data_IF_450596283717
#
_entry.id   IF_450596283717
#
_cell.length_a   1.000
_cell.length_b   1.000
_cell.length_c   1.000
_cell.angle_alpha   90.00
_cell.angle_beta   90.00
_cell.angle_gamma   90.00
#
_symmetry.space_group_name_H-M   'P 1'
#
loop_
_entity.id
_entity.type
_entity.pdbx_description
1 polymer ?
#
# COMPACT_ATOMS: atom_id res chain seq x y z
N UNK A 1 -11.27 -32.33 -15.99
CA UNK A 1 -11.69 -30.61 -17.14
C UNK A 1 -11.89 -30.98 -18.07
N UNK A 2 -12.85 -31.21 -18.85
CA UNK A 2 -13.08 -31.53 -20.30
C UNK A 2 -12.75 -30.20 -21.30
N UNK A 3 -11.54 -30.29 -21.85
CA UNK A 3 -10.87 -29.39 -22.28
C UNK A 3 -12.52 -29.46 -23.89
N UNK A 4 -12.76 -28.16 -23.81
CA UNK A 4 -13.79 -27.68 -24.95
C UNK A 4 -12.67 -27.58 -26.14
N UNK A 5 -12.27 -28.19 -27.44
CA UNK A 5 -11.81 -27.77 -28.85
C UNK A 5 -12.62 -27.62 -29.83
N UNK A 6 -12.65 -26.45 -30.67
CA UNK A 6 -12.77 -26.30 -31.77
C UNK A 6 -12.39 -27.06 -32.65
N UNK A 7 -12.88 -27.30 -33.84
CA UNK A 7 -12.35 -28.34 -34.35
C UNK A 7 -13.19 -28.27 -36.09
N UNK A 8 -12.42 -28.56 -37.31
CA UNK A 8 -13.37 -28.38 -38.78
C UNK A 8 -13.80 -30.05 -38.96
N UNK A 9 -14.99 -29.91 -39.24
CA UNK A 9 -14.92 -31.33 -39.82
C UNK A 9 -15.44 -30.90 -41.37
N UNK A 10 -15.77 -31.77 -41.67
CA UNK A 10 -16.00 -32.01 -43.45
C UNK A 10 -17.62 -31.94 -43.74
N UNK A 11 -18.60 -32.21 -42.72
CA UNK A 11 -19.81 -32.43 -42.46
C UNK A 11 -20.46 -31.27 -42.02
N UNK A 12 -21.34 -30.28 -42.42
CA UNK A 12 -22.01 -29.28 -42.15
C UNK A 12 -22.94 -29.76 -41.13
N UNK A 13 -22.58 -29.39 -39.57
CA UNK A 13 -23.78 -29.41 -38.98
C UNK A 13 -24.35 -28.63 -39.13
N UNK A 14 -26.00 -28.36 -38.33
CA UNK A 14 -27.35 -26.87 -38.28
C UNK A 14 -26.49 -26.04 -36.74
N UNK A 15 -25.82 -26.43 -35.89
CA UNK A 15 -25.55 -25.67 -34.75
C UNK A 15 -23.87 -25.29 -35.25
N UNK A 16 -23.14 -25.24 -36.43
CA UNK A 16 -21.90 -24.82 -36.74
C UNK A 16 -21.71 -23.11 -36.43
N UNK A 17 -23.37 -22.45 -36.72
CA UNK A 17 -23.47 -21.14 -36.90
C UNK A 17 -23.04 -20.77 -36.40
N UNK A 18 -22.09 -19.49 -36.61
CA UNK A 18 -21.50 -18.92 -35.63
C UNK A 18 -22.27 -17.13 -35.84
N UNK A 19 -22.67 -16.52 -34.86
CA UNK A 19 -23.02 -15.06 -34.94
C UNK A 19 -21.97 -14.00 -34.85
N UNK A 20 -22.20 -13.17 -36.10
CA UNK A 20 -21.40 -12.46 -36.20
C UNK A 20 -21.76 -11.28 -34.97
N UNK A 21 -21.46 -10.35 -34.50
CA UNK A 21 -21.46 -9.37 -33.63
C UNK A 21 -21.15 -8.03 -33.83
N UNK A 22 -21.31 -7.21 -34.41
CA UNK A 22 -20.93 -5.49 -34.57
C UNK A 22 -20.28 -5.30 -33.20
N UNK A 23 -19.11 -4.96 -32.74
CA UNK A 23 -18.65 -3.91 -31.52
C UNK A 23 -19.09 -2.48 -31.90
N UNK A 24 -19.15 -1.77 -30.88
CA UNK A 24 -18.81 -0.69 -30.87
C UNK A 24 -17.74 -0.06 -31.24
N UNK A 25 -17.43 0.85 -31.70
CA UNK A 25 -16.15 1.70 -32.21
C UNK A 25 -15.45 2.48 -31.05
N UNK A 26 -16.47 2.76 -30.03
CA UNK A 26 -15.49 3.31 -28.40
C UNK A 26 -14.94 2.26 -27.74
N UNK A 27 -15.66 1.28 -27.48
CA UNK A 27 -15.01 0.02 -27.10
C UNK A 27 -13.82 -0.58 -27.36
N UNK A 28 -13.46 -0.45 -29.50
CA UNK A 28 -12.58 -0.72 -29.92
C UNK A 28 -11.89 0.32 -29.43
N UNK A 29 -11.89 1.16 -29.64
CA UNK A 29 -10.65 2.38 -29.19
C UNK A 29 -10.04 2.29 -27.81
N UNK A 30 -11.26 1.94 -26.72
CA UNK A 30 -10.46 1.81 -25.39
C UNK A 30 -9.68 0.31 -25.38
N UNK A 31 -10.10 -0.26 -26.02
CA UNK A 31 -9.28 -1.99 -26.47
C UNK A 31 -7.90 -1.40 -26.63
N UNK A 32 -7.88 -1.18 -27.83
CA UNK A 32 -6.47 -0.57 -28.74
C UNK A 32 -5.75 0.24 -27.97
N UNK A 33 -6.40 1.26 -27.26
CA UNK A 33 -5.40 2.51 -26.49
C UNK A 33 -4.56 1.69 -25.07
N UNK A 34 -5.40 0.47 -24.21
CA UNK A 34 -4.88 -0.22 -23.75
C UNK A 34 -4.13 -1.67 -24.07
N UNK A 35 -4.26 -1.72 -25.00
CA UNK A 35 -3.34 -2.99 -25.41
C UNK A 35 -2.26 -2.63 -26.13
N UNK A 36 -2.16 -1.17 -26.68
CA UNK A 36 -0.74 -0.56 -27.54
C UNK A 36 0.09 -0.45 -26.16
N UNK A 37 -0.57 -0.32 -25.19
CA UNK A 37 0.77 0.19 -23.87
C UNK A 37 1.20 -0.48 -23.13
N UNK A 38 0.80 -2.10 -23.44
CA UNK A 38 1.26 -3.72 -23.48
C UNK A 38 2.59 -3.70 -23.30
N UNK A 39 2.89 -3.51 -25.09
CA UNK A 39 4.58 -4.25 -25.43
C UNK A 39 5.04 -3.15 -24.92
N UNK A 40 5.34 -2.53 -24.73
CA UNK A 40 6.09 -1.19 -24.04
C UNK A 40 6.30 -1.75 -22.59
N UNK A 41 6.21 -2.46 -21.96
CA UNK A 41 6.42 -2.78 -20.37
C UNK A 41 7.07 -4.32 -20.85
N UNK A 42 6.04 -5.02 -21.92
CA UNK A 42 6.66 -6.83 -22.08
C UNK A 42 7.99 -6.43 -22.69
N UNK A 43 7.98 -5.59 -23.64
CA UNK A 43 9.65 -5.00 -24.17
C UNK A 43 11.14 -4.84 -23.02
N UNK A 44 10.62 -4.38 -21.98
CA UNK A 44 11.19 -3.72 -20.58
C UNK A 44 11.17 -5.30 -20.12
N UNK A 45 10.82 -5.92 -19.77
CA UNK A 45 10.56 -7.04 -18.77
C UNK A 45 11.42 -8.10 -19.80
N UNK A 46 11.77 -8.38 -20.92
CA UNK A 46 11.97 -9.14 -21.97
C UNK A 46 13.40 -8.95 -22.38
N UNK A 47 13.73 -7.63 -22.29
CA UNK A 47 15.68 -7.15 -22.15
C UNK A 47 16.06 -7.04 -21.81
N UNK A 48 15.89 -6.69 -20.35
CA UNK A 48 16.57 -6.75 -19.18
C UNK A 48 17.71 -5.84 -18.77
N UNK A 49 17.96 -5.21 -20.08
CA UNK A 49 19.90 -5.08 -20.16
C UNK A 49 19.50 -3.66 -20.71
N UNK A 50 18.85 -3.17 -21.45
CA UNK A 50 18.61 -2.19 -22.38
C UNK A 50 17.85 -0.63 -21.89
N UNK A 51 17.74 -0.59 -20.93
CA UNK A 51 16.96 0.98 -20.39
C UNK A 51 18.02 1.89 -20.49
N UNK A 52 17.50 2.74 -21.46
CA UNK A 52 18.12 4.46 -21.19
C UNK A 52 16.76 5.34 -21.32
N UNK A 53 17.53 6.47 -21.08
CA UNK A 53 16.19 7.74 -20.52
C UNK A 53 15.41 7.74 -21.62
N UNK A 54 15.41 7.79 -22.54
CA UNK A 54 14.03 7.24 -23.67
C UNK A 54 13.39 6.77 -23.17
N UNK A 55 13.89 5.09 -23.58
CA UNK A 55 13.07 4.26 -23.32
C UNK A 55 12.16 4.04 -21.97
N UNK A 56 12.62 4.63 -21.27
CA UNK A 56 12.28 4.90 -19.70
C UNK A 56 11.32 5.93 -19.27
N UNK A 57 11.69 6.79 -20.23
CA UNK A 57 10.31 7.83 -20.03
C UNK A 57 9.13 7.32 -20.66
N UNK A 58 9.10 6.80 -21.88
CA UNK A 58 8.27 6.08 -22.76
C UNK A 58 7.27 4.36 -21.54
N UNK A 59 8.31 4.57 -21.18
CA UNK A 59 7.64 3.61 -20.19
C UNK A 59 6.87 3.95 -18.99
N UNK A 60 7.48 4.65 -18.58
CA UNK A 60 6.93 5.99 -17.17
C UNK A 60 5.51 6.71 -17.58
N UNK A 61 5.92 7.18 -18.55
CA UNK A 61 4.29 7.64 -19.41
C UNK A 61 3.33 6.64 -19.41
N UNK A 62 3.66 5.22 -20.20
CA UNK A 62 2.60 4.26 -20.41
C UNK A 62 1.81 4.14 -18.94
N UNK A 63 2.88 3.68 -18.27
CA UNK A 63 2.14 3.44 -16.94
C UNK A 63 1.28 5.13 -15.83
N UNK A 64 2.08 6.30 -16.36
CA UNK A 64 0.79 7.19 -15.72
C UNK A 64 -0.41 7.31 -16.51
N UNK A 65 -0.76 7.32 -17.97
CA UNK A 65 -2.08 7.17 -18.58
C UNK A 65 -2.49 5.67 -18.24
N UNK A 66 -1.77 4.27 -18.06
CA UNK A 66 -2.52 3.37 -17.48
C UNK A 66 -3.15 3.43 -16.63
N UNK A 67 -2.95 3.95 -15.50
CA UNK A 67 -3.40 4.70 -14.14
C UNK A 67 -4.63 5.19 -14.18
N UNK A 68 -4.50 6.37 -15.16
CA UNK A 68 -5.52 7.53 -15.48
C UNK A 68 -6.45 7.04 -16.32
N UNK A 69 -6.05 5.65 -17.28
CA UNK A 69 -7.18 4.94 -18.05
C UNK A 69 -8.34 4.25 -17.32
N UNK A 70 -7.52 3.93 -15.84
CA UNK A 70 -8.73 3.28 -14.94
C UNK A 70 -9.43 3.94 -14.48
N UNK A 71 -9.53 5.43 -14.32
CA UNK A 71 -10.01 7.06 -13.46
C UNK A 71 -11.23 7.61 -14.65
N UNK A 72 -12.41 8.47 -14.04
CA UNK A 72 -12.67 9.24 -14.62
C UNK A 72 -13.47 9.81 -12.79
N UNK A 73 -12.85 11.28 -13.09
CA UNK A 73 -13.23 12.05 -11.72
C UNK A 73 -12.69 11.51 -10.70
N UNK A 74 -11.47 10.59 -10.36
CA UNK A 74 -10.89 10.08 -9.45
C UNK A 74 -11.46 8.87 -8.72
N UNK A 75 -12.83 8.43 -9.66
CA UNK A 75 -13.44 7.18 -9.91
C UNK A 75 -13.36 5.68 -10.62
N UNK A 76 -12.44 4.94 -9.92
CA UNK A 76 -12.64 3.28 -10.53
C UNK A 76 -13.49 3.21 -11.90
N UNK A 77 -12.95 3.09 -13.14
CA UNK A 77 -14.16 2.49 -13.86
C UNK A 77 -13.68 0.78 -14.44
N UNK A 78 -14.57 0.29 -13.70
CA UNK A 78 -14.59 -1.45 -13.41
C UNK A 78 -14.77 -2.18 -14.54
N UNK A 79 -15.80 -1.52 -16.39
CA UNK A 79 -14.85 -2.16 -17.41
C UNK A 79 -13.41 -2.13 -17.70
N UNK A 80 -13.07 -0.99 -17.42
CA UNK A 80 -11.56 -0.53 -17.63
C UNK A 80 -10.71 -1.24 -17.39
N UNK A 81 -10.68 -1.52 -15.84
CA UNK A 81 -9.93 -2.43 -14.92
C UNK A 81 -10.40 -4.12 -15.02
N UNK A 82 -11.69 -4.47 -15.51
CA UNK A 82 -11.69 -5.86 -16.19
C UNK A 82 -10.73 -5.85 -17.31
N UNK A 83 -10.68 -4.99 -18.23
CA UNK A 83 -9.53 -5.18 -19.73
C UNK A 83 -7.97 -5.25 -18.52
N UNK A 84 -8.10 -4.24 -18.02
CA UNK A 84 -6.24 -4.47 -17.28
C UNK A 84 -5.99 -6.49 -16.78
N UNK A 85 -6.88 -6.99 -16.62
CA UNK A 85 -7.10 -8.10 -15.92
C UNK A 85 -7.12 -8.91 -17.38
N UNK A 86 -7.31 -8.66 -18.27
CA UNK A 86 -8.16 -9.91 -19.47
C UNK A 86 -6.38 -9.50 -20.01
N UNK A 87 -6.16 -8.42 -20.23
CA UNK A 87 -4.40 -8.24 -20.97
C UNK A 87 -3.39 -8.80 -19.78
N UNK A 88 -3.67 -9.12 -18.53
CA UNK A 88 -2.69 -10.04 -17.86
C UNK A 88 -2.05 -8.54 -17.35
N UNK A 89 -2.06 -7.69 -17.14
CA UNK A 89 -1.21 -6.39 -17.09
C UNK A 89 -0.73 -6.44 -15.86
N UNK A 90 -1.48 -6.65 -14.53
CA UNK A 90 -0.99 -6.97 -13.51
C UNK A 90 0.25 -8.03 -13.27
N UNK A 91 0.38 -9.48 -13.81
CA UNK A 91 1.03 -10.61 -14.05
C UNK A 91 2.68 -9.90 -14.81
N UNK A 92 2.04 -8.83 -15.82
CA UNK A 92 3.31 -8.00 -16.17
C UNK A 92 3.79 -7.17 -15.31
N UNK A 93 3.01 -6.50 -14.85
CA UNK A 93 3.90 -4.78 -13.56
C UNK A 93 4.47 -6.25 -12.87
N UNK A 94 3.67 -7.17 -11.77
CA UNK A 94 4.71 -8.35 -11.06
C UNK A 94 5.93 -8.38 -11.73
N UNK A 95 6.39 -8.75 -13.02
CA UNK A 95 7.29 -9.37 -13.48
C UNK A 95 8.29 -8.37 -14.22
N UNK A 96 7.64 -6.64 -13.89
CA UNK A 96 8.61 -5.69 -13.88
C UNK A 96 9.09 -5.68 -12.77
N UNK A 97 8.81 -5.52 -11.90
CA UNK A 97 8.50 -5.23 -10.43
C UNK A 97 10.14 -5.93 -9.90
N UNK A 98 10.07 -7.31 -10.93
CA UNK A 98 11.16 -8.62 -10.00
C UNK A 98 12.79 -8.43 -10.59
N UNK A 99 12.52 -7.26 -11.21
CA UNK A 99 13.64 -6.58 -11.99
C UNK A 99 14.81 -6.21 -11.28
N UNK A 100 15.99 -6.27 -11.26
CA UNK A 100 16.74 -6.43 -9.98
C UNK A 100 17.41 -4.66 -10.39
N UNK A 101 17.11 -3.94 -9.26
CA UNK A 101 17.71 -2.31 -9.35
C UNK A 101 19.02 -2.68 -9.34
N UNK A 102 19.93 -2.81 -10.37
CA UNK A 102 21.27 -2.37 -10.56
C UNK A 102 21.81 -1.29 -11.62
N UNK A 103 23.04 -0.80 -11.92
CA UNK A 103 23.60 -0.21 -12.83
C UNK A 103 23.36 1.33 -12.85
N UNK A 104 23.69 2.08 -14.01
CA UNK A 104 23.88 3.04 -14.49
C UNK A 104 21.95 3.50 -14.71
N UNK A 105 21.38 2.84 -15.20
CA UNK A 105 19.72 3.50 -14.92
C UNK A 105 19.00 3.23 -13.71
N UNK A 106 19.61 2.96 -12.68
CA UNK A 106 18.56 2.54 -11.29
C UNK A 106 17.52 3.60 -11.23
N UNK A 107 17.86 4.90 -11.55
CA UNK A 107 17.27 5.88 -10.90
C UNK A 107 15.47 5.87 -12.27
N UNK A 108 15.83 5.89 -13.15
CA UNK A 108 15.04 5.55 -13.66
C UNK A 108 13.80 4.09 -13.79
N UNK A 109 14.68 3.22 -13.27
CA UNK A 109 14.19 1.77 -13.06
C UNK A 109 13.20 2.24 -11.74
N UNK A 110 13.77 3.12 -10.68
CA UNK A 110 13.17 3.17 -9.46
C UNK A 110 11.65 4.27 -10.10
N UNK A 111 12.04 5.07 -10.91
CA UNK A 111 10.86 5.90 -11.37
C UNK A 111 9.61 4.60 -11.66
N UNK A 112 9.96 3.99 -12.85
CA UNK A 112 9.36 3.18 -13.28
C UNK A 112 8.38 1.99 -12.22
N UNK A 113 8.98 1.48 -11.61
CA UNK A 113 8.65 0.75 -10.23
C UNK A 113 7.63 1.75 -8.96
N UNK A 114 7.82 2.86 -9.12
CA UNK A 114 7.05 3.72 -8.01
C UNK A 114 5.81 3.75 -8.87
N UNK A 115 5.81 4.09 -10.53
CA UNK A 115 4.71 4.43 -11.28
C UNK A 115 4.15 2.84 -11.91
N UNK A 116 4.66 2.05 -11.11
CA UNK A 116 4.02 0.73 -11.98
C UNK A 116 3.34 0.24 -10.04
N UNK A 117 3.45 0.26 -9.28
CA UNK A 117 3.14 0.43 -7.94
C UNK A 117 1.91 1.20 -7.77
N UNK A 118 1.39 2.28 -8.15
CA UNK A 118 0.75 3.30 -8.61
C UNK A 118 -0.51 2.78 -9.69
N UNK A 119 0.21 2.05 -10.70
CA UNK A 119 -1.05 1.20 -11.53
C UNK A 119 -1.14 0.51 -10.88
N UNK A 120 -1.23 -0.62 -9.84
CA UNK A 120 -1.23 -1.59 -9.04
C UNK A 120 -2.51 -1.21 -7.86
N UNK A 121 -2.21 -0.45 -7.72
CA UNK A 121 -3.15 0.32 -6.51
C UNK A 121 -4.46 0.63 -6.89
N UNK A 122 -4.14 1.38 -8.05
CA UNK A 122 -5.16 1.86 -9.05
C UNK A 122 -6.10 1.04 -9.58
N UNK A 123 -5.31 -0.36 -9.42
CA UNK A 123 -6.21 -1.23 -10.13
C UNK A 123 -7.22 -1.91 -8.68
N UNK A 124 -6.82 -1.86 -7.83
CA UNK A 124 -7.25 -2.20 -6.42
C UNK A 124 -8.90 -1.17 -6.26
N UNK A 125 -8.94 -0.33 -6.45
CA UNK A 125 -9.81 0.90 -6.12
C UNK A 125 -11.11 0.10 -6.48
N UNK A 126 -12.04 0.19 -5.74
CA UNK A 126 -13.68 0.02 -5.94
C UNK A 126 -14.09 -1.31 -5.39
N UNK A 127 -13.77 -2.02 -5.17
CA UNK A 127 -13.95 -2.95 -4.16
C UNK A 127 -14.27 -4.24 -5.22
N UNK A 128 -13.60 -4.36 -5.74
CA UNK A 128 -13.74 -5.65 -7.12
C UNK A 128 -12.59 -6.69 -6.47
N UNK A 129 -13.81 -7.38 -6.12
CA UNK A 129 -13.34 -8.93 -5.24
C UNK A 129 -12.18 -9.74 -5.90
N UNK A 130 -12.65 -9.91 -7.45
CA UNK A 130 -11.68 -10.53 -8.86
C UNK A 130 -10.64 -9.72 -9.02
N UNK A 131 -10.59 -8.23 -8.09
CA UNK A 131 -9.55 -7.90 -8.65
C UNK A 131 -8.19 -8.14 -7.45
N UNK A 132 -8.60 -8.26 -6.00
CA UNK A 132 -8.16 -8.40 -5.09
C UNK A 132 -7.51 -9.96 -5.45
N UNK A 133 -8.44 -10.73 -5.69
CA UNK A 133 -8.09 -12.17 -5.47
C UNK A 133 -7.02 -12.49 -6.99
N UNK A 134 -6.97 -12.01 -7.55
CA UNK A 134 -6.05 -11.70 -8.61
C UNK A 134 -4.48 -11.12 -8.76
N UNK A 135 -4.74 -10.44 -7.80
CA UNK A 135 -3.23 -9.46 -7.06
C UNK A 135 -2.74 -10.51 -6.10
N UNK A 136 -3.59 -10.61 -4.69
CA UNK A 136 -3.44 -11.72 -3.93
C UNK A 136 -2.37 -13.18 -4.44
N UNK A 137 -2.57 -13.32 -5.00
CA UNK A 137 -1.50 -14.44 -5.43
C UNK A 137 -0.18 -13.69 -5.90
N UNK A 138 -0.09 -12.87 -5.58
CA UNK A 138 1.80 -12.13 -5.42
C UNK A 138 1.89 -11.12 -4.34
N UNK A 139 1.25 -11.54 -2.79
CA UNK A 139 1.36 -11.15 -1.72
C UNK A 139 2.24 -11.41 -1.07
N UNK A 140 3.27 -12.53 -0.86
CA UNK A 140 3.83 -12.68 -0.49
C UNK A 140 5.34 -11.90 -1.17
N UNK A 141 4.95 -12.09 -2.74
CA UNK A 141 6.59 -11.01 -3.27
C UNK A 141 6.04 -9.35 -2.79
N UNK A 142 4.78 -9.20 -3.00
CA UNK A 142 4.76 -7.51 -2.37
C UNK A 142 5.41 -7.57 -0.63
N UNK A 143 5.03 -8.29 0.03
CA UNK A 143 5.64 -8.72 1.63
C UNK A 143 7.18 -8.77 1.50
N UNK A 144 8.16 -8.91 0.71
CA UNK A 144 9.07 -9.06 0.71
C UNK A 144 9.82 -7.20 -0.12
N UNK A 145 8.77 -6.77 -0.34
CA UNK A 145 9.91 -5.26 -0.79
C UNK A 145 9.54 -3.79 -0.43
N UNK A 146 9.16 -4.36 0.93
CA UNK A 146 9.25 -3.25 1.99
C UNK A 146 10.75 -3.30 1.97
N UNK A 147 11.41 -3.99 2.27
CA UNK A 147 12.95 -3.67 2.69
C UNK A 147 13.94 -3.41 1.88
N UNK A 148 12.91 -2.69 0.21
CA UNK A 148 13.67 -1.78 -0.46
C UNK A 148 13.88 -1.00 -0.38
N UNK A 149 15.06 -0.34 0.69
CA UNK A 149 15.69 0.82 1.09
C UNK A 149 16.17 2.00 0.02
N UNK A 150 15.98 1.52 -1.34
CA UNK A 150 16.05 2.67 -2.85
C UNK A 150 15.04 3.87 -2.69
N UNK A 151 15.13 4.58 -2.17
CA UNK A 151 14.10 5.75 -2.57
C UNK A 151 12.80 4.91 -2.01
N UNK A 152 11.91 6.03 -2.46
CA UNK A 152 10.75 5.82 -1.85
C UNK A 152 9.61 4.12 -2.35
N UNK A 153 10.27 3.61 -2.49
CA UNK A 153 9.57 1.77 -2.97
C UNK A 153 9.04 0.63 -2.21
N UNK A 154 9.58 1.40 -1.16
CA UNK A 154 8.80 0.54 0.02
C UNK A 154 7.35 1.39 0.43
N UNK A 155 7.50 2.50 0.38
CA UNK A 155 6.55 3.23 0.60
C UNK A 155 5.39 3.13 -0.23
N UNK A 156 5.29 2.87 -1.64
CA UNK A 156 4.57 2.60 -2.58
C UNK A 156 4.27 1.17 -2.56
N UNK A 157 4.99 0.30 -1.98
CA UNK A 157 4.61 -1.32 -1.73
C UNK A 157 3.93 -1.34 -0.74
N UNK A 158 4.27 -0.47 0.69
CA UNK A 158 3.22 -0.50 1.64
C UNK A 158 1.79 -0.06 0.94
N UNK A 159 1.89 1.11 0.72
CA UNK A 159 0.58 1.54 -0.05
C UNK A 159 -0.22 0.65 -1.03
N UNK A 160 0.34 -0.08 -1.57
CA UNK A 160 -0.68 -1.55 -2.47
C UNK A 160 -0.95 -2.71 -1.70
N UNK A 161 -0.43 -2.91 -0.44
CA UNK A 161 -0.79 -3.80 0.47
C UNK A 161 -1.35 -3.91 1.19
N UNK A 162 -1.65 -2.13 1.84
CA UNK A 162 -2.55 -1.61 2.63
C UNK A 162 -4.19 -1.89 1.78
N UNK A 163 -3.84 -1.07 0.69
CA UNK A 163 -5.43 -1.30 0.21
C UNK A 163 -6.05 -3.28 0.10
N UNK A 164 -4.87 -4.17 0.20
CA UNK A 164 -5.17 -4.97 -0.50
C UNK A 164 -5.79 -5.59 0.88
N UNK A 165 -4.82 -5.42 2.41
CA UNK A 165 -4.98 -6.19 3.81
C UNK A 165 -6.19 -5.94 4.11
N UNK A 166 -6.80 -4.04 3.94
CA UNK A 166 -8.01 -3.68 4.30
C UNK A 166 -9.34 -4.41 4.18
N UNK A 167 -10.16 -4.99 5.01
CA UNK A 167 -11.27 -5.93 5.02
C UNK A 167 -11.10 -7.12 4.98
N UNK A 168 -9.71 -7.48 4.26
CA UNK A 168 -9.48 -8.88 4.20
C UNK A 168 -8.82 -10.08 4.97
N UNK A 169 -9.17 -10.36 6.23
CA UNK A 169 -8.75 -11.46 6.87
C UNK A 169 -7.49 -12.14 6.24
N UNK A 170 -8.24 -13.19 5.58
CA UNK A 170 -7.59 -13.91 5.12
C UNK A 170 -5.59 -13.58 4.67
N UNK A 171 -5.90 -12.07 4.41
CA UNK A 171 -4.73 -11.73 3.82
C UNK A 171 -3.85 -10.96 4.88
N UNK A 172 -4.74 -10.26 6.26
CA UNK A 172 -3.97 -9.80 7.01
C UNK A 172 -3.06 -11.44 8.05
N UNK A 173 -4.07 -12.50 8.35
CA UNK A 173 -3.50 -13.55 9.01
C UNK A 173 -1.87 -14.20 8.53
N UNK A 174 -1.79 -13.73 7.16
CA UNK A 174 -0.45 -13.65 6.30
C UNK A 174 0.37 -12.67 6.73
N UNK A 175 0.42 -11.14 7.35
CA UNK A 175 1.47 -10.68 7.83
C UNK A 175 1.93 -11.36 9.43
N UNK A 176 3.04 -12.20 9.28
CA UNK A 176 4.15 -12.51 10.65
C UNK A 176 4.57 -11.40 11.53
N UNK A 177 5.00 -11.80 12.41
CA UNK A 177 5.39 -10.60 13.16
C UNK A 177 6.84 -10.33 12.95
N UNK A 178 7.41 -10.63 12.20
CA UNK A 178 8.68 -10.36 11.29
C UNK A 178 8.43 -9.06 10.66
N UNK A 179 7.17 -9.04 9.89
CA UNK A 179 6.21 -8.40 9.22
C UNK A 179 6.37 -6.98 9.41
N UNK A 180 5.68 -7.09 10.95
CA UNK A 180 5.43 -5.86 12.06
C UNK A 180 6.78 -4.98 12.12
N UNK A 181 7.94 -6.07 12.84
CA UNK A 181 9.12 -5.65 13.30
C UNK A 181 9.80 -4.80 12.15
N UNK A 182 9.76 -5.11 11.10
CA UNK A 182 10.12 -4.16 9.76
C UNK A 182 9.27 -2.91 9.23
N UNK A 183 7.87 -3.24 9.83
CA UNK A 183 7.15 -2.10 9.62
C UNK A 183 7.12 -0.97 10.86
N UNK A 184 7.44 -1.11 11.73
CA UNK A 184 7.97 -0.15 13.21
C UNK A 184 9.33 0.21 12.94
N UNK A 185 10.30 -0.85 12.59
CA UNK A 185 11.56 -0.16 12.01
C UNK A 185 11.67 1.12 10.63
N UNK A 186 10.92 0.61 9.47
CA UNK A 186 10.54 2.02 8.71
C UNK A 186 10.61 2.90 9.19
N UNK A 187 9.10 2.86 10.54
CA UNK A 187 8.36 4.35 10.83
C UNK A 187 9.44 4.90 11.89
N UNK A 188 9.80 4.37 12.45
CA UNK A 188 11.34 5.15 13.17
C UNK A 188 12.32 5.44 12.54
N UNK A 189 12.47 4.92 11.56
CA UNK A 189 14.40 4.95 10.24
C UNK A 189 13.80 6.37 9.82
N UNK A 190 12.29 6.28 8.88
CA UNK A 190 11.70 7.50 7.72
C UNK A 190 10.58 8.64 8.80
N UNK A 191 10.42 7.96 10.04
CA UNK A 191 9.72 8.83 10.48
C UNK A 191 8.50 9.25 9.68
N UNK A 192 7.28 8.63 8.72
CA UNK A 192 6.73 8.67 7.80
C UNK A 192 4.97 8.00 8.18
N UNK A 193 4.45 8.70 7.94
CA UNK A 193 3.21 8.54 8.79
C UNK A 193 2.44 7.31 7.87
N UNK A 194 2.62 7.08 7.07
CA UNK A 194 1.94 5.88 6.16
C UNK A 194 2.52 3.90 6.43
N UNK A 195 3.47 4.37 7.52
CA UNK A 195 4.19 3.13 7.64
C UNK A 195 2.68 2.98 9.05
N UNK A 196 2.89 3.82 9.66
CA UNK A 196 1.61 3.93 11.23
C UNK A 196 0.19 3.24 10.34
N UNK A 197 -0.02 3.85 9.39
CA UNK A 197 -1.74 3.71 8.49
C UNK A 197 -1.65 1.98 8.36
N UNK A 198 -0.80 1.62 7.81
CA UNK A 198 -0.07 0.26 7.51
C UNK A 198 -0.51 -0.65 8.77
N UNK A 199 0.12 0.00 10.27
CA UNK A 199 -0.28 -0.71 11.23
C UNK A 199 -1.52 -0.71 12.04
N UNK A 200 -2.02 0.92 11.52
CA UNK A 200 -3.54 0.66 12.08
C UNK A 200 -4.66 -0.42 11.08
N UNK A 201 -4.12 -0.41 10.19
CA UNK A 201 -5.05 -1.56 9.10
C UNK A 201 -5.01 -2.61 9.61
N UNK A 202 -3.67 -3.00 10.37
CA UNK A 202 -3.27 -4.34 10.67
C UNK A 202 -4.24 -4.61 12.41
N UNK A 203 -4.86 -3.54 12.67
CA UNK A 203 -5.06 -3.54 14.16
C UNK A 203 -6.90 -3.93 13.97
N UNK A 204 -7.07 -3.73 12.81
CA UNK A 204 -9.10 -3.96 13.02
C UNK A 204 -9.29 -3.98 11.25
N UNK A 205 -9.98 -5.03 10.91
CA UNK A 205 -10.43 -6.05 10.12
C UNK A 205 -11.99 -5.83 9.87
N UNK A 206 -13.01 -5.31 9.10
CA UNK A 206 -14.21 -5.63 9.09
C UNK A 206 -14.84 -5.06 10.49
N UNK A 207 -14.38 -3.81 10.49
CA UNK A 207 -15.17 -3.29 12.00
C UNK A 207 -14.51 -4.14 13.30
N UNK A 208 -13.88 -5.32 12.96
CA UNK A 208 -13.47 -5.88 14.32
C UNK A 208 -12.08 -5.78 14.76
N UNK A 209 -11.78 -5.70 15.46
CA UNK A 209 -10.11 -5.76 16.45
C UNK A 209 -9.67 -6.57 16.57
N UNK A 210 -8.26 -6.73 16.35
CA UNK A 210 -7.43 -8.10 16.56
C UNK A 210 -6.21 -7.93 17.07
N UNK A 211 -6.90 -8.39 18.40
CA UNK A 211 -6.40 -8.26 19.75
C UNK A 211 -4.65 -8.87 19.54
N UNK A 212 -4.36 -9.49 18.95
CA UNK A 212 -3.02 -10.42 19.36
C UNK A 212 -2.43 -9.20 18.30
N UNK A 213 -2.88 -8.51 17.23
CA UNK A 213 -2.31 -7.97 16.21
C UNK A 213 -1.88 -6.89 17.22
N UNK A 214 -2.82 -6.25 18.04
CA UNK A 214 -3.02 -4.74 18.44
C UNK A 214 -2.08 -5.03 19.95
N UNK A 215 -2.14 -5.96 20.44
CA UNK A 215 -1.34 -6.32 21.87
C UNK A 215 0.72 -6.43 21.43
N UNK A 216 0.53 -7.21 19.92
CA UNK A 216 2.13 -7.01 19.65
C UNK A 216 2.57 -6.37 19.14
N UNK A 217 2.21 -4.84 18.52
CA UNK A 217 2.03 -3.26 17.83
C UNK A 217 2.29 -2.64 18.94
N UNK A 218 1.68 -2.98 19.82
CA UNK A 218 1.88 -2.05 21.16
C UNK A 218 3.40 -2.40 22.09
N UNK A 219 3.37 -3.74 22.26
CA UNK A 219 4.66 -4.03 22.98
C UNK A 219 6.06 -3.59 21.57
N UNK A 220 6.19 -3.62 20.62
CA UNK A 220 7.15 -3.77 20.00
C UNK A 220 7.53 -1.95 19.66
N UNK A 221 6.27 -1.96 19.37
CA UNK A 221 6.74 -0.27 18.68
C UNK A 221 6.76 0.68 20.01
N UNK A 222 6.09 0.53 21.54
CA UNK A 222 5.69 1.52 22.61
C UNK A 222 6.49 0.80 23.41
N UNK A 223 6.55 -0.31 23.94
CA UNK A 223 7.13 -0.54 25.17
C UNK A 223 8.50 -0.80 24.63
N UNK A 224 8.84 -1.35 23.84
CA UNK A 224 10.09 -2.27 23.72
C UNK A 224 11.30 -1.22 22.37
N UNK A 225 12.35 -0.87 23.01
CA UNK A 225 13.29 0.06 22.61
C UNK A 225 12.94 1.27 22.36
N UNK A 226 13.49 2.57 21.37
CA UNK A 226 13.82 4.04 21.88
C UNK A 226 12.20 4.68 21.65
N UNK A 227 11.64 5.38 21.80
CA UNK A 227 10.23 6.09 22.00
C UNK A 227 10.74 7.16 20.74
N UNK A 228 11.34 7.22 19.83
CA UNK A 228 12.06 8.08 18.97
C UNK A 228 11.19 8.36 17.60
N UNK A 229 9.40 7.62 17.75
CA UNK A 229 8.83 8.10 16.50
C UNK A 229 7.27 9.12 17.36
N UNK A 230 7.23 8.89 18.62
CA UNK A 230 6.11 9.69 19.36
C UNK A 230 6.49 10.88 20.33
N UNK A 231 5.67 11.61 20.05
CA UNK A 231 5.52 13.02 21.00
C UNK A 231 4.79 12.38 22.55
N UNK A 232 5.16 12.88 23.07
CA UNK A 232 5.07 12.92 24.73
C UNK A 232 4.47 13.78 25.04
N UNK A 233 3.02 14.08 26.04
CA UNK A 233 2.23 14.88 26.00
C UNK A 233 1.50 15.24 28.02
N UNK A 234 2.02 16.02 28.29
CA UNK A 234 1.57 16.53 29.51
C UNK A 234 0.87 17.27 29.90
N UNK A 235 0.55 17.43 30.79
CA UNK A 235 -0.50 18.82 31.42
C UNK A 235 0.84 19.95 32.20
N UNK A 236 0.75 20.79 32.26
CA UNK A 236 1.88 21.46 33.02
C UNK A 236 1.76 21.52 34.00
N UNK A 237 0.93 21.37 34.65
CA UNK A 237 0.82 21.21 36.37
C UNK A 237 2.03 20.13 36.51
N UNK A 238 1.88 19.33 35.95
CA UNK A 238 2.88 18.07 35.96
C UNK A 238 4.14 18.30 36.25
N UNK A 239 4.42 18.99 34.99
CA UNK A 239 5.83 19.18 34.62
C UNK A 239 6.17 21.27 34.47
N UNK A 240 5.89 21.70 36.20
CA UNK A 240 5.87 22.72 36.82
C UNK A 240 5.83 24.00 35.98
N UNK A 241 5.06 24.08 34.72
CA UNK A 241 4.71 24.86 33.54
C UNK A 241 3.14 25.37 33.83
N UNK A 242 2.54 26.31 32.83
CA UNK A 242 1.14 26.73 32.97
C UNK A 242 -0.04 25.89 33.49
N UNK A 243 -0.80 26.24 34.41
CA UNK A 243 -1.80 25.01 34.94
C UNK A 243 -3.42 25.12 33.71
N UNK A 244 -4.13 23.68 33.38
CA UNK A 244 -4.74 23.57 32.62
C UNK A 244 -3.63 23.71 30.90
N UNK A 245 -2.43 24.05 30.64
CA UNK A 245 -2.09 23.61 29.40
C UNK A 245 -1.59 22.58 28.94
N UNK A 246 -1.96 22.59 27.93
CA UNK A 246 -0.90 21.01 27.43
C UNK A 246 0.25 21.23 26.55
N UNK A 247 1.18 20.45 27.10
CA UNK A 247 2.28 20.39 26.63
C UNK A 247 2.82 19.40 25.70
N UNK A 248 3.56 19.61 24.80
CA UNK A 248 4.34 18.49 23.83
C UNK A 248 5.95 18.33 23.57
N UNK A 249 6.14 16.94 23.84
CA UNK A 249 7.97 17.16 23.65
C UNK A 249 8.24 16.23 23.14
N UNK A 250 9.07 16.07 21.97
CA UNK A 250 9.61 14.68 20.98
C UNK A 250 10.86 14.23 21.97
N UNK A 251 11.27 14.62 23.30
CA UNK A 251 12.55 13.76 23.73
C UNK A 251 12.29 13.57 25.33
N UNK A 252 11.16 14.33 25.65
CA UNK A 252 10.50 14.36 26.77
C UNK A 252 11.13 15.07 27.77
N UNK A 253 12.16 15.67 27.60
CA UNK A 253 12.44 16.74 28.01
C UNK A 253 12.21 18.28 27.90
N UNK A 254 12.16 18.48 26.24
CA UNK A 254 12.11 20.24 26.23
C UNK A 254 10.07 20.12 25.75
N UNK A 255 9.42 21.11 26.27
CA UNK A 255 8.16 20.73 26.51
C UNK A 255 7.63 22.23 25.62
N UNK A 256 6.60 22.34 24.37
CA UNK A 256 6.45 23.27 23.87
C UNK A 256 4.96 23.45 24.29
N UNK A 257 4.14 24.25 24.36
CA UNK A 257 2.46 24.39 24.39
C UNK A 257 2.30 24.23 23.17
N UNK A 258 1.03 23.00 23.29
CA UNK A 258 0.24 21.91 22.15
C UNK A 258 0.28 22.80 21.08
N UNK A 259 -0.64 24.31 21.46
CA UNK A 259 -1.65 24.90 20.52
C UNK A 259 0.12 25.49 19.93
N UNK A 260 0.86 26.36 19.97
CA UNK A 260 1.93 27.06 19.27
C UNK A 260 2.70 25.32 17.95
N UNK A 261 2.43 24.26 19.21
CA UNK A 261 3.52 23.65 18.22
C UNK A 261 2.66 22.90 17.24
N UNK A 262 1.33 22.77 17.53
CA UNK A 262 0.47 22.66 16.27
C UNK A 262 0.09 23.91 14.82
N UNK A 263 0.44 24.78 15.40
CA UNK A 263 0.51 26.03 14.98
C UNK A 263 1.69 26.34 13.73
N UNK A 264 3.22 25.82 14.40
CA UNK A 264 4.56 25.05 13.68
C UNK A 264 4.48 24.52 12.83
N UNK A 265 3.92 23.13 12.96
CA UNK A 265 3.32 22.46 11.86
C UNK A 265 2.86 22.24 10.61
N UNK A 266 3.53 22.24 9.59
CA UNK A 266 2.90 22.68 7.84
C UNK A 266 1.93 21.58 7.98
N UNK A 267 0.60 21.79 7.92
CA UNK A 267 -0.60 21.17 7.42
C UNK A 267 -0.53 19.78 8.00
N UNK A 268 0.03 19.16 8.82
CA UNK A 268 -0.45 18.07 9.79
C UNK A 268 -1.75 17.75 10.46
N UNK A 269 -2.66 17.73 10.28
CA UNK A 269 -4.21 17.51 11.07
C UNK A 269 -4.06 15.94 10.95
N UNK A 270 -3.35 14.73 11.54
CA UNK A 270 -3.66 13.80 11.95
C UNK A 270 -3.88 13.17 13.02
N UNK A 271 -5.76 13.27 13.09
CA UNK A 271 -6.02 12.64 14.29
C UNK A 271 -5.96 11.09 14.31
N UNK A 272 -4.74 10.71 14.81
CA UNK A 272 -4.85 8.74 14.83
C UNK A 272 -5.09 8.82 16.15
N UNK A 273 -6.87 8.22 16.07
CA UNK A 273 -7.40 7.20 17.37
C UNK A 273 -6.92 5.70 17.44
N UNK A 274 -5.68 5.81 18.64
CA UNK A 274 -5.36 4.67 18.98
C UNK A 274 -5.62 5.04 20.42
N UNK A 275 -6.58 5.23 20.65
CA UNK A 275 -7.05 5.27 22.40
C UNK A 275 -6.82 3.11 22.35
N UNK A 276 -5.66 3.21 23.79
CA UNK A 276 -5.35 2.14 24.03
C UNK A 276 -6.16 2.50 25.51
N UNK A 277 -6.71 1.91 25.67
CA UNK A 277 -7.43 2.37 27.43
C UNK A 277 -6.94 1.31 28.02
N UNK A 278 -7.24 1.66 29.31
CA UNK A 278 -6.17 0.60 30.78
C UNK A 278 -7.29 -0.68 30.46
N UNK A 279 -8.22 -0.75 30.08
CA UNK A 279 -8.94 -2.26 30.48
C UNK A 279 -8.69 -3.32 29.64
N UNK A 280 -7.84 -3.14 28.71
CA UNK A 280 -7.80 -4.37 27.82
C UNK A 280 -6.40 -4.60 27.95
N UNK A 281 -5.84 -4.47 29.18
CA UNK A 281 -4.38 -4.87 29.75
C UNK A 281 -4.44 -5.54 30.86
N UNK A 282 -5.48 -5.99 31.31
CA UNK A 282 -5.65 -6.91 32.41
C UNK A 282 -5.41 -8.39 32.40
N UNK A 283 -4.28 -8.92 32.27
CA UNK A 283 -3.56 -9.92 31.97
C UNK A 283 -2.20 -9.77 33.07
N UNK A 284 -2.05 -9.33 34.31
CA UNK A 284 -0.87 -9.94 35.46
C UNK A 284 -0.76 -8.86 36.61
N UNK A 285 -1.33 -8.73 37.74
CA UNK A 285 -1.32 -7.49 38.95
C UNK A 285 0.03 -7.35 39.25
N UNK A 286 1.07 -7.35 39.07
CA UNK A 286 2.17 -7.10 40.09
C UNK A 286 3.27 -6.22 39.13
N UNK A 287 2.79 -4.52 38.61
CA UNK A 287 3.73 -4.07 39.04
C UNK A 287 3.32 -2.26 39.24
N UNK A 288 3.90 -1.37 40.21
CA UNK A 288 3.34 -0.50 40.20
C UNK A 288 2.93 0.75 39.18
N UNK A 289 2.10 1.15 39.36
CA UNK A 289 1.38 1.91 38.72
C UNK A 289 2.16 2.97 37.35
N UNK A 290 2.17 2.71 36.36
CA UNK A 290 2.80 4.04 35.09
C UNK A 290 1.22 4.29 34.88
N UNK A 291 0.48 5.41 35.20
CA UNK A 291 -0.45 6.32 34.02
C UNK A 291 0.04 6.10 32.35
N UNK A 292 -1.07 5.58 31.58
CA UNK A 292 -1.17 5.61 30.44
C UNK A 292 -1.19 7.44 29.34
N UNK A 293 0.05 7.85 29.15
CA UNK A 293 -0.18 8.90 28.33
C UNK A 293 -1.04 8.92 27.43
N UNK A 294 -1.57 9.75 26.73
CA UNK A 294 -2.41 9.42 25.32
C UNK A 294 -1.65 10.14 24.18
N UNK A 295 -0.97 9.11 23.85
CA UNK A 295 0.22 9.37 22.78
C UNK A 295 0.11 10.02 21.29
N UNK A 296 0.14 10.96 21.00
CA UNK A 296 0.00 11.75 19.51
C UNK A 296 1.02 11.48 18.80
N UNK A 297 1.34 10.86 17.39
CA UNK A 297 1.91 10.77 16.28
C UNK A 297 3.55 11.60 16.18
N UNK A 298 4.46 11.17 16.43
CA UNK A 298 5.88 11.80 15.79
C UNK A 298 5.83 12.59 14.44
N UNK A 299 5.22 12.90 13.68
CA UNK A 299 5.18 13.29 12.30
C UNK A 299 5.38 14.58 11.78
N UNK A 300 5.91 15.29 11.30
CA UNK A 300 5.63 16.62 10.11
C UNK A 300 4.72 15.96 8.69
#
# INVERSE_FOLDING_TARGET
MVSLQIDVIEEKQYDDAFTMQEVDQELVDIFHFMAGMVPFIQKLVDDKKKLNALNAQKVSTALKEMKNFMLKDEKPIKPRQKLMRNLRVVKLLVNLLKIRIKGPNKYHLMKIFMDAYDVLATYLLGDSRKNELYIAKYIDFFLTQFDIKKGKIGLHAARLVMELIRDNRRIVDRITHDHIDNFVDLLRKEKNYRYLDLLIVLCVCDGVSIADNQKYITEVWLMSGSRDCVYFTELGEKIGQAQGVVYVSADGSNWDELNNFAHSLPGCLVVCQLTVTEDDMLINPQSPGKQLERIIPAMP
#
